data_IF_601660809431
#
_entry.id   IF_601660809431
#
_cell.length_a   1.000
_cell.length_b   1.000
_cell.length_c   1.000
_cell.angle_alpha   90.00
_cell.angle_beta   90.00
_cell.angle_gamma   90.00
#
_symmetry.space_group_name_H-M   'P 1'
#
loop_
_entity.id
_entity.type
_entity.pdbx_description
1 polymer ?
#
# COMPACT_ATOMS: atom_id res chain seq x y z
N UNK A 1 25.55 16.74 21.74
CA UNK A 1 23.95 17.37 21.01
C UNK A 1 24.09 16.83 19.17
N UNK A 2 25.31 16.72 18.81
CA UNK A 2 25.36 16.07 17.40
C UNK A 2 24.74 14.67 17.42
N UNK A 3 25.28 13.80 18.78
CA UNK A 3 24.52 12.25 18.24
C UNK A 3 22.65 12.15 18.42
N UNK A 4 22.57 12.90 19.24
CA UNK A 4 20.67 13.62 19.35
C UNK A 4 20.05 13.53 17.72
N UNK A 5 20.84 14.93 17.01
CA UNK A 5 20.46 15.25 16.27
C UNK A 5 20.14 14.39 15.03
N UNK A 6 21.68 13.53 14.63
CA UNK A 6 21.66 12.14 13.82
C UNK A 6 20.78 11.48 14.20
N UNK A 7 20.82 10.75 15.35
CA UNK A 7 19.64 9.66 15.70
C UNK A 7 17.95 10.09 14.98
N UNK A 8 17.58 11.75 15.62
CA UNK A 8 16.49 11.97 15.16
C UNK A 8 16.25 11.94 14.06
N UNK A 9 17.32 12.32 12.77
CA UNK A 9 17.37 12.38 11.36
C UNK A 9 17.42 11.10 11.53
N UNK A 10 18.13 9.79 11.51
CA UNK A 10 18.16 8.49 11.30
C UNK A 10 17.07 7.92 11.49
N UNK A 11 16.25 8.22 12.54
CA UNK A 11 14.76 7.81 12.56
C UNK A 11 13.61 8.10 11.88
N UNK A 12 13.95 9.90 12.15
CA UNK A 12 12.56 10.26 10.63
C UNK A 12 13.10 9.71 9.34
N UNK A 13 14.25 9.53 9.07
CA UNK A 13 14.03 8.88 7.56
C UNK A 13 13.35 7.54 7.25
N UNK A 14 13.78 6.60 8.43
CA UNK A 14 13.59 5.25 8.64
C UNK A 14 11.50 5.65 8.63
N UNK A 15 11.30 6.20 9.34
CA UNK A 15 9.48 6.52 9.32
C UNK A 15 9.11 6.68 8.21
N UNK A 16 10.28 7.80 7.53
CA UNK A 16 9.58 7.89 5.93
C UNK A 16 9.81 7.02 5.12
N UNK A 17 10.55 5.84 5.35
CA UNK A 17 10.79 4.77 4.42
C UNK A 17 9.73 3.65 4.36
N UNK A 18 9.36 3.91 5.83
CA UNK A 18 7.77 2.97 5.97
C UNK A 18 6.41 3.21 5.43
N UNK A 19 6.45 4.60 5.68
CA UNK A 19 5.34 5.37 4.92
C UNK A 19 5.56 5.11 3.45
N UNK A 20 6.83 5.37 2.78
CA UNK A 20 6.99 5.16 1.11
C UNK A 20 6.28 3.44 0.86
N UNK A 21 6.69 2.28 1.91
CA UNK A 21 6.99 1.31 1.65
C UNK A 21 5.05 1.13 1.59
N UNK A 22 4.33 1.10 2.47
CA UNK A 22 2.68 1.52 2.68
C UNK A 22 2.72 1.93 1.59
N UNK A 23 2.72 3.19 0.91
CA UNK A 23 2.28 3.53 -0.43
C UNK A 23 2.32 2.40 -1.86
N UNK A 24 3.82 2.07 -1.51
CA UNK A 24 4.01 1.24 -2.64
C UNK A 24 3.27 -0.45 -2.55
N UNK A 25 2.93 -0.73 -1.09
CA UNK A 25 2.05 -2.21 -0.90
C UNK A 25 1.02 -1.64 -1.43
N UNK A 26 0.16 -0.58 -1.48
CA UNK A 26 -1.05 0.14 -1.39
C UNK A 26 -1.22 -0.07 -3.20
N UNK A 27 -0.51 0.50 -3.71
CA UNK A 27 -0.23 0.23 -5.11
C UNK A 27 -0.18 -0.30 -6.07
N UNK A 28 0.25 -1.45 -5.26
CA UNK A 28 0.50 -3.15 -5.83
C UNK A 28 -0.63 -3.75 -5.26
N UNK A 29 -1.21 -3.49 -4.23
CA UNK A 29 -2.75 -3.80 -3.88
C UNK A 29 -3.54 -4.06 -4.97
N UNK A 30 -4.09 -2.52 -5.03
CA UNK A 30 -5.11 -1.78 -6.52
C UNK A 30 -4.48 -2.30 -7.55
N UNK A 31 -3.14 -2.81 -7.83
CA UNK A 31 -3.15 -3.11 -9.06
C UNK A 31 -3.36 -4.41 -9.37
N UNK A 32 -3.42 -5.51 -8.57
CA UNK A 32 -3.74 -6.40 -8.48
C UNK A 32 -5.59 -6.45 -8.52
N UNK A 33 -6.10 -5.75 -7.81
CA UNK A 33 -7.89 -5.43 -8.02
C UNK A 33 -8.12 -5.38 -9.15
N UNK A 34 -7.36 -4.27 -9.71
CA UNK A 34 -7.47 -3.65 -11.24
C UNK A 34 -7.93 -4.77 -12.11
N UNK A 35 -6.40 -5.67 -12.18
CA UNK A 35 -6.43 -6.83 -12.74
C UNK A 35 -7.39 -7.75 -13.10
N UNK A 36 -7.82 -8.08 -11.39
CA UNK A 36 -8.89 -9.19 -11.31
C UNK A 36 -10.07 -8.51 -11.42
N UNK A 37 -10.54 -7.69 -11.69
CA UNK A 37 -11.53 -6.99 -11.86
C UNK A 37 -11.94 -7.06 -13.10
N UNK A 38 -11.00 -6.97 -14.16
CA UNK A 38 -10.88 -6.35 -15.54
C UNK A 38 -11.05 -8.29 -15.77
N UNK A 39 -10.32 -9.14 -15.62
CA UNK A 39 -10.35 -10.58 -15.77
C UNK A 39 -11.62 -11.39 -15.61
N UNK A 40 -12.23 -10.55 -14.43
CA UNK A 40 -13.81 -10.86 -13.91
C UNK A 40 -14.75 -10.49 -14.90
N UNK A 41 -14.39 -8.95 -15.69
CA UNK A 41 -15.78 -8.58 -16.59
C UNK A 41 -15.64 -9.43 -17.97
N UNK A 42 -13.98 -10.06 -18.07
CA UNK A 42 -14.32 -10.44 -19.60
C UNK A 42 -14.34 -9.73 -20.75
N UNK A 43 -14.34 -9.21 -20.49
CA UNK A 43 -14.44 -7.96 -22.01
C UNK A 43 -16.37 -7.45 -22.34
N UNK A 44 -17.36 -7.88 -20.65
CA UNK A 44 -18.29 -7.42 -20.87
C UNK A 44 -18.65 -5.60 -20.43
N UNK A 45 -17.61 -5.12 -20.07
CA UNK A 45 -17.79 -3.73 -19.91
C UNK A 45 -16.20 -3.39 -20.19
N UNK A 46 -16.06 -2.11 -20.84
CA UNK A 46 -14.98 -1.40 -20.61
C UNK A 46 -14.36 -1.16 -19.37
N UNK A 47 -12.85 -1.57 -19.08
CA UNK A 47 -12.52 -1.37 -17.88
C UNK A 47 -11.67 -0.65 -17.70
N UNK A 48 -11.38 0.70 -17.97
CA UNK A 48 -10.07 1.55 -18.35
C UNK A 48 -9.01 1.79 -17.07
N UNK A 49 -9.33 1.42 -16.09
CA UNK A 49 -7.63 1.56 -14.76
C UNK A 49 -7.01 0.47 -14.85
N UNK A 50 -5.67 0.77 -14.66
CA UNK A 50 -4.79 0.21 -14.53
C UNK A 50 -3.11 1.04 -13.50
N UNK A 51 -2.59 0.27 -13.59
CA UNK A 51 -1.09 0.44 -12.90
C UNK A 51 -0.87 1.34 -12.68
N UNK A 52 -0.53 2.37 -14.02
CA UNK A 52 0.13 3.48 -14.35
C UNK A 52 -0.96 5.06 -14.07
N UNK A 53 -2.03 4.48 -13.88
CA UNK A 53 -3.28 5.72 -12.97
C UNK A 53 -2.56 5.48 -11.72
N UNK A 54 -2.01 4.91 -10.62
CA UNK A 54 -1.62 4.42 -9.27
C UNK A 54 -0.11 5.34 -9.61
N UNK A 55 0.65 5.68 -10.01
CA UNK A 55 2.01 6.46 -9.97
C UNK A 55 2.67 7.84 -9.49
N UNK A 56 1.07 8.76 -9.67
CA UNK A 56 0.99 10.00 -9.17
C UNK A 56 0.06 10.25 -7.75
N UNK A 57 -0.11 9.49 -7.37
CA UNK A 57 -1.49 9.13 -6.19
C UNK A 57 -0.45 9.77 -5.30
N UNK A 58 -1.12 10.51 -4.00
CA UNK A 58 -0.99 10.23 -2.93
C UNK A 58 -1.59 9.33 -2.11
N UNK A 59 -0.67 8.97 -1.10
CA UNK A 59 -1.19 8.56 0.16
C UNK A 59 -2.57 8.40 0.70
N UNK A 60 -2.72 9.60 0.35
CA UNK A 60 -4.49 9.57 0.52
C UNK A 60 -5.06 9.70 -0.09
N UNK A 61 -4.85 9.61 -1.56
CA UNK A 61 -5.81 9.41 -2.50
C UNK A 61 -5.70 7.53 -3.07
N UNK A 62 -4.95 6.75 -2.60
CA UNK A 62 -4.30 5.52 -2.79
C UNK A 62 -5.50 4.98 -1.24
N UNK A 63 -5.02 5.28 -0.58
CA UNK A 63 -6.26 4.83 1.00
C UNK A 63 -7.87 5.14 0.28
N UNK A 64 -7.64 6.54 0.33
CA UNK A 64 -9.64 6.10 -0.51
C UNK A 64 -9.62 5.23 -1.51
N UNK A 65 -8.94 4.68 -3.01
CA UNK A 65 -9.55 3.73 -3.67
C UNK A 65 -9.34 2.44 -2.77
N UNK A 66 -8.38 2.02 -1.89
CA UNK A 66 -8.23 0.85 -1.49
C UNK A 66 -9.21 0.68 -0.27
N UNK A 67 -9.86 1.52 0.52
CA UNK A 67 -11.32 1.39 1.32
C UNK A 67 -12.51 0.93 0.43
N UNK A 68 -12.50 0.96 -1.15
CA UNK A 68 -13.72 0.71 -2.00
C UNK A 68 -13.51 -0.93 -2.18
N UNK A 69 -12.01 -1.03 -2.45
CA UNK A 69 -11.69 -2.42 -2.89
C UNK A 69 -11.08 -3.47 -1.68
N UNK A 70 -11.24 -3.17 -0.57
CA UNK A 70 -11.36 -3.60 0.38
C UNK A 70 -12.32 -3.35 1.50
N UNK A 71 -12.77 -4.84 2.34
CA UNK A 71 -13.75 -4.75 3.18
C UNK A 71 -13.33 -4.74 4.47
N UNK A 72 -11.98 -5.14 4.21
CA UNK A 72 -11.56 -5.49 6.23
C UNK A 72 -11.41 -3.72 6.74
N UNK A 73 -12.25 -3.81 7.62
CA UNK A 73 -12.32 -2.43 8.05
C UNK A 73 -11.50 -1.66 9.40
N UNK A 74 -10.88 -3.49 9.75
CA UNK A 74 -9.72 -2.87 10.70
C UNK A 74 -8.65 -2.26 10.28
N UNK A 75 -8.14 -2.87 9.03
CA UNK A 75 -6.97 -2.36 8.32
C UNK A 75 -7.06 -1.19 7.43
N UNK A 76 -8.38 -0.78 7.24
CA UNK A 76 -8.56 0.88 6.59
C UNK A 76 -8.67 1.55 7.89
N UNK A 77 -9.03 1.21 8.97
CA UNK A 77 -9.12 2.05 10.40
C UNK A 77 -7.58 2.48 11.21
N UNK A 78 -6.88 1.26 10.48
CA UNK A 78 -5.43 1.64 10.68
C UNK A 78 -4.84 2.43 10.40
N UNK A 79 -4.79 2.03 8.77
CA UNK A 79 -4.12 2.97 7.35
C UNK A 79 -4.78 4.45 7.19
N UNK A 80 -5.76 4.56 8.07
CA UNK A 80 -6.47 6.13 8.00
C UNK A 80 -5.99 6.76 8.99
N UNK A 81 -5.69 5.99 10.41
CA UNK A 81 -4.99 6.81 11.61
C UNK A 81 -3.59 6.99 11.20
N UNK A 82 -2.64 6.55 10.46
CA UNK A 82 -1.48 6.56 10.06
C UNK A 82 -1.22 7.97 9.15
N UNK A 83 -2.29 8.04 8.26
CA UNK A 83 -2.68 9.66 7.54
C UNK A 83 -1.88 11.06 8.31
N UNK A 84 -2.68 10.79 9.44
CA UNK A 84 -2.51 12.58 10.20
C UNK A 84 -1.08 12.54 10.71
N UNK A 85 -0.41 10.85 10.94
CA UNK A 85 0.81 10.87 11.47
C UNK A 85 1.80 10.91 10.25
N UNK A 86 2.01 11.03 8.87
CA UNK A 86 2.95 10.84 8.34
C UNK A 86 2.85 12.45 7.94
N UNK A 87 2.03 13.30 8.00
CA UNK A 87 2.30 14.28 7.20
C UNK A 87 2.40 15.21 8.70
N UNK A 88 2.76 14.88 9.90
CA UNK A 88 3.41 15.80 10.97
C UNK A 88 5.05 15.25 10.87
N UNK A 89 5.14 14.32 10.57
CA UNK A 89 6.62 13.92 10.03
C UNK A 89 6.70 14.22 9.45
N UNK A 90 6.47 14.42 7.74
CA UNK A 90 7.01 15.27 6.95
C UNK A 90 7.54 16.31 7.63
N UNK A 91 6.64 17.23 8.22
CA UNK A 91 6.56 18.97 8.58
C UNK A 91 7.86 18.92 9.63
N UNK A 92 7.98 17.78 10.78
CA UNK A 92 9.52 17.92 11.28
C UNK A 92 10.21 17.19 10.82
N UNK A 93 10.76 16.48 10.06
CA UNK A 93 12.03 16.49 8.52
C UNK A 93 12.24 17.65 8.12
N UNK A 94 11.46 17.83 7.29
CA UNK A 94 11.36 19.10 6.94
C UNK A 94 12.46 20.52 7.58
N UNK A 95 11.69 20.92 9.11
CA UNK A 95 12.19 22.12 9.98
C UNK A 95 13.81 21.00 10.53
N UNK A 96 14.04 19.87 10.80
CA UNK A 96 15.38 19.41 11.26
C UNK A 96 16.12 19.47 9.81
N UNK A 97 15.77 19.27 8.70
CA UNK A 97 16.79 19.69 7.63
C UNK A 97 16.96 20.71 7.17
N UNK A 98 16.58 21.87 7.82
CA UNK A 98 16.37 23.34 7.37
C UNK A 98 17.40 23.85 8.44
N UNK A 99 18.27 23.01 9.30
CA UNK A 99 19.09 23.53 10.14
C UNK A 99 18.58 24.41 11.68
N UNK A 100 17.15 24.79 11.40
CA UNK A 100 16.86 25.12 12.46
C UNK A 100 17.03 24.22 13.95
N UNK A 101 17.81 25.07 14.59
CA UNK A 101 18.18 24.60 15.97
C UNK A 101 16.87 24.07 16.42
N UNK A 102 16.28 23.12 16.43
CA UNK A 102 15.75 22.01 17.43
C UNK A 102 16.32 22.00 18.57
N UNK A 103 15.70 22.36 19.85
CA UNK A 103 16.23 22.33 20.99
C UNK A 103 15.51 20.98 21.45
N UNK A 104 16.79 20.55 22.31
CA UNK A 104 17.03 19.01 22.67
C UNK A 104 15.73 18.82 23.64
N UNK A 105 14.69 18.94 24.03
CA UNK A 105 13.66 19.01 24.46
C UNK A 105 12.23 18.34 23.29
N UNK A 106 12.86 19.14 22.03
CA UNK A 106 11.71 19.25 20.79
C UNK A 106 12.36 17.69 19.87
N UNK A 107 13.65 17.54 20.10
CA UNK A 107 14.08 16.36 19.22
C UNK A 107 13.88 15.12 20.34
N UNK A 108 13.96 15.23 21.75
CA UNK A 108 13.51 13.84 22.61
C UNK A 108 11.94 14.10 22.52
N UNK A 109 11.14 14.46 22.48
CA UNK A 109 9.85 14.74 22.34
C UNK A 109 9.13 13.79 20.76
N UNK A 110 9.81 14.29 20.26
CA UNK A 110 10.37 13.75 18.67
C UNK A 110 10.07 12.33 18.52
N UNK A 111 11.37 12.23 19.32
CA UNK A 111 11.48 10.27 19.06
C UNK A 111 10.84 9.58 19.84
N UNK A 112 10.06 10.02 21.08
CA UNK A 112 8.95 9.52 22.04
C UNK A 112 7.98 9.25 21.03
N UNK A 113 7.71 10.33 20.48
CA UNK A 113 6.42 10.18 19.57
C UNK A 113 6.56 9.17 17.96
N UNK A 114 8.08 8.82 17.95
CA UNK A 114 8.49 7.90 17.14
C UNK A 114 8.64 6.13 17.78
N UNK A 115 8.51 6.23 19.18
CA UNK A 115 8.74 5.03 19.42
C UNK A 115 7.14 4.05 20.14
N UNK A 116 6.42 5.36 19.99
CA UNK A 116 4.81 4.61 20.19
C UNK A 116 4.20 4.32 18.71
N UNK A 117 4.72 5.31 17.48
CA UNK A 117 4.50 4.93 16.07
C UNK A 117 4.79 3.79 15.40
N UNK A 118 6.36 3.57 15.89
CA UNK A 118 7.02 2.13 14.52
C UNK A 118 6.27 0.81 15.03
N UNK A 119 5.33 0.38 16.13
CA UNK A 119 4.91 -1.05 16.09
C UNK A 119 3.43 -0.79 15.36
N UNK A 120 2.79 0.41 15.62
CA UNK A 120 1.66 0.84 14.67
C UNK A 120 1.91 0.61 13.02
N UNK A 121 2.80 1.20 12.73
CA UNK A 121 3.55 0.56 11.10
C UNK A 121 4.31 -0.61 11.17
N UNK A 122 5.32 -1.30 11.55
CA UNK A 122 5.03 -2.66 11.52
C UNK A 122 3.62 -3.37 11.70
N UNK A 123 2.56 -3.54 12.62
CA UNK A 123 1.53 -4.14 12.54
C UNK A 123 0.70 -3.87 11.05
N UNK A 124 0.43 -2.50 10.84
CA UNK A 124 -0.13 -2.00 9.36
C UNK A 124 0.47 -2.62 8.15
N UNK A 125 1.72 -2.73 8.40
CA UNK A 125 2.63 -3.52 6.81
C UNK A 125 2.01 -5.04 6.74
N UNK A 126 2.51 -6.00 7.91
CA UNK A 126 2.03 -7.22 8.07
C UNK A 126 0.63 -7.46 7.88
N UNK A 127 -0.35 -6.35 8.03
CA UNK A 127 -1.47 -6.57 7.81
C UNK A 127 -2.36 -6.21 6.42
N UNK A 128 -1.36 -5.58 5.71
CA UNK A 128 -1.70 -5.04 4.19
C UNK A 128 -0.78 -6.01 3.12
N UNK A 129 0.03 -6.44 4.18
CA UNK A 129 0.98 -8.01 3.29
C UNK A 129 -0.37 -8.76 2.93
N UNK A 130 -0.70 -9.36 4.13
CA UNK A 130 -1.77 -10.55 4.04
C UNK A 130 -2.93 -10.07 3.20
N UNK A 131 -3.26 -8.91 3.25
CA UNK A 131 -4.32 -8.54 2.46
C UNK A 131 -4.04 -8.92 0.77
N UNK A 132 -2.51 -8.17 0.58
CA UNK A 132 -2.09 -8.26 -0.78
C UNK A 132 -1.79 -10.15 -1.38
N UNK A 133 -1.55 -10.80 -0.27
CA UNK A 133 -0.90 -12.43 -0.34
C UNK A 133 -2.50 -12.53 -0.21
N UNK A 134 -3.98 -12.79 0.32
CA UNK A 134 -4.87 -13.20 0.10
C UNK A 134 -5.70 -12.61 -1.35
N UNK A 135 -5.30 -11.52 -1.77
CA UNK A 135 -6.16 -11.48 -3.24
C UNK A 135 -5.30 -12.10 -4.47
N UNK A 136 -3.87 -11.50 -4.06
CA UNK A 136 -3.03 -12.45 -5.44
C UNK A 136 -3.52 -13.75 -4.85
N UNK A 137 -3.55 -14.69 -4.34
CA UNK A 137 -4.22 -15.91 -3.88
C UNK A 137 -5.50 -16.42 -4.82
N UNK A 138 -6.49 -15.49 -4.62
CA UNK A 138 -7.67 -15.54 -5.38
C UNK A 138 -7.37 -15.01 -7.05
N UNK A 139 -6.54 -13.57 -7.35
CA UNK A 139 -6.49 -13.65 -8.69
C UNK A 139 -5.87 -15.02 -9.52
N UNK A 140 -4.46 -15.70 -9.22
CA UNK A 140 -4.07 -16.18 -9.54
C UNK A 140 -5.06 -17.72 -9.67
N UNK A 141 -6.05 -18.25 -8.21
CA UNK A 141 -6.70 -19.03 -8.58
C UNK A 141 -8.05 -19.29 -9.47
N UNK A 142 -8.04 -17.63 -10.31
CA UNK A 142 -8.97 -17.11 -11.21
C UNK A 142 -8.26 -17.09 -12.65
N UNK A 143 -6.95 -16.72 -12.65
CA UNK A 143 -6.64 -16.65 -13.90
C UNK A 143 -6.24 -18.52 -14.30
N UNK A 144 -5.93 -19.22 -13.48
CA UNK A 144 -6.06 -20.72 -13.83
C UNK A 144 -7.44 -21.76 -14.24
N UNK A 145 -8.27 -21.57 -13.65
CA UNK A 145 -9.73 -21.51 -14.18
C UNK A 145 -9.87 -20.98 -15.39
N UNK A 146 -9.63 -19.97 -15.65
CA UNK A 146 -9.84 -19.19 -16.69
C UNK A 146 -9.42 -20.09 -17.74
N UNK A 147 -7.82 -20.22 -18.17
CA UNK A 147 -6.84 -21.09 -19.07
C UNK A 147 -7.42 -22.70 -19.30
N UNK A 148 -7.60 -23.19 -18.01
CA UNK A 148 -8.08 -24.54 -18.17
C UNK A 148 -9.64 -24.77 -18.79
N UNK A 149 -10.60 -23.50 -18.73
CA UNK A 149 -11.26 -23.26 -19.37
C UNK A 149 -11.09 -23.33 -20.78
N UNK A 150 -10.54 -22.48 -21.31
CA UNK A 150 -10.33 -22.17 -22.37
C UNK A 150 -9.68 -23.41 -23.43
N UNK A 151 -8.78 -24.05 -22.94
CA UNK A 151 -7.48 -25.45 -23.19
C UNK A 151 -8.90 -26.61 -23.16
N UNK A 152 -9.63 -26.51 -22.29
CA UNK A 152 -11.47 -27.34 -22.64
C UNK A 152 -12.28 -27.17 -23.80
N UNK A 153 -12.44 -25.74 -23.94
CA UNK A 153 -13.42 -25.23 -25.00
C UNK A 153 -12.47 -25.81 -26.81
N UNK A 154 -10.91 -25.22 -27.16
CA UNK A 154 -10.41 -25.58 -27.80
C UNK A 154 -10.08 -27.11 -27.78
N UNK A 155 -9.79 -28.41 -26.75
CA UNK A 155 -9.99 -29.58 -26.97
C UNK A 155 -11.26 -30.29 -27.46
N UNK A 156 -12.40 -29.64 -27.23
CA UNK A 156 -14.41 -29.66 -27.56
C UNK A 156 -14.10 -29.40 -29.42
N UNK A 157 -13.97 -27.88 -29.76
CA UNK A 157 -13.83 -27.56 -31.45
C UNK A 157 -12.80 -28.43 -32.02
N UNK A 158 -11.62 -28.96 -31.11
CA UNK A 158 -11.05 -30.20 -32.29
C UNK A 158 -11.50 -31.54 -32.33
N UNK A 159 -12.27 -31.84 -31.35
CA UNK A 159 -12.76 -33.49 -31.46
C UNK A 159 -14.40 -33.26 -32.37
N UNK A 160 -14.33 -32.27 -32.52
CA UNK A 160 -15.94 -31.80 -33.26
C UNK A 160 -15.66 -31.65 -34.91
N UNK A 161 -14.68 -31.96 -35.70
CA UNK A 161 -14.56 -32.05 -36.80
C UNK A 161 -15.44 -32.92 -37.82
N UNK A 162 -16.56 -32.46 -38.84
CA UNK A 162 -16.87 -33.57 -39.42
C UNK A 162 -15.96 -34.48 -40.50
#
# INVERSE_FOLDING_TARGET
MEDLQNLYEQTTLRMLAQFQFIEQSLKYYISIAYEFIELRLDGAIHFGYSSKDLDSLSLERLLTIFCKLNANTKVVTRLNKLKTQRNHIAHKALTVAMGRYADIKALRSGLDSYDSLQPELSACIDELREEIRTLGNKFGAAQQQKSDALDRRMRLEKSGAP
#
